data_IF_517249367372
#
_entry.id   IF_517249367372
#
_cell.length_a   1.000
_cell.length_b   1.000
_cell.length_c   1.000
_cell.angle_alpha   90.00
_cell.angle_beta   90.00
_cell.angle_gamma   90.00
#
_symmetry.space_group_name_H-M   'P 1'
#
loop_
_entity.id
_entity.type
_entity.pdbx_description
1 polymer ?
#
# COMPACT_ATOMS: atom_id res chain seq x y z
N UNK A 1 -33.22 50.72 9.92
CA UNK A 1 -31.44 50.35 11.12
C UNK A 1 -32.30 49.34 11.82
N UNK A 2 -31.17 48.76 12.01
CA UNK A 2 -29.87 48.34 11.96
C UNK A 2 -28.91 47.48 11.02
N UNK A 3 -28.17 48.21 10.66
CA UNK A 3 -26.45 47.23 10.19
C UNK A 3 -25.95 46.99 11.07
N UNK A 4 -25.96 45.52 10.97
CA UNK A 4 -24.56 44.73 10.78
C UNK A 4 -24.95 44.05 9.95
N UNK A 5 -24.35 43.73 8.53
CA UNK A 5 -24.21 42.91 8.04
C UNK A 5 -22.41 42.70 8.13
N UNK A 6 -22.41 42.43 9.96
CA UNK A 6 -21.10 41.68 10.32
C UNK A 6 -20.24 40.63 9.56
N UNK A 7 -20.49 40.25 8.33
CA UNK A 7 -19.83 39.16 7.73
C UNK A 7 -18.13 39.11 8.43
N UNK A 8 -17.89 39.31 9.34
CA UNK A 8 -16.80 38.64 9.86
C UNK A 8 -16.06 37.72 8.97
N UNK A 9 -15.19 38.10 8.25
CA UNK A 9 -14.46 36.75 7.15
C UNK A 9 -14.31 35.06 8.53
N UNK A 10 -15.40 34.34 8.13
CA UNK A 10 -15.56 33.36 8.79
C UNK A 10 -14.19 32.68 8.00
N UNK A 11 -13.04 32.48 7.83
CA UNK A 11 -12.14 31.82 7.04
C UNK A 11 -12.13 30.36 7.79
N UNK A 12 -12.86 29.19 6.90
CA UNK A 12 -12.43 28.10 7.25
C UNK A 12 -11.32 27.37 6.48
N UNK A 13 -10.46 27.53 7.71
CA UNK A 13 -8.97 27.22 6.95
C UNK A 13 -7.87 26.03 7.80
N UNK A 14 -9.10 25.55 8.29
CA UNK A 14 -8.82 23.98 9.35
C UNK A 14 -8.66 23.35 8.30
N UNK A 15 -7.06 23.02 8.18
CA UNK A 15 -6.68 21.14 7.57
C UNK A 15 -5.77 20.51 8.21
N UNK A 16 -6.00 19.31 8.44
CA UNK A 16 -4.97 17.88 8.99
C UNK A 16 -4.13 17.60 8.21
N UNK A 17 -3.05 17.34 9.13
CA UNK A 17 -1.95 16.79 8.99
C UNK A 17 -1.73 15.47 7.44
N UNK A 18 -0.90 15.17 7.25
CA UNK A 18 -0.47 14.22 6.17
C UNK A 18 -0.48 13.61 6.79
N UNK A 19 -1.31 12.14 6.48
CA UNK A 19 -1.66 10.95 6.96
C UNK A 19 -0.73 9.91 6.48
N UNK A 20 0.30 10.28 5.31
CA UNK A 20 1.01 9.20 4.90
C UNK A 20 0.77 8.11 4.32
N UNK A 21 -0.48 7.93 3.87
CA UNK A 21 -1.01 6.23 2.86
C UNK A 21 -0.18 6.69 1.84
N UNK A 22 -0.79 5.42 1.23
CA UNK A 22 -0.36 4.68 -0.04
C UNK A 22 0.32 3.30 0.34
N UNK A 23 0.58 3.30 -1.19
CA UNK A 23 1.65 1.89 -1.22
C UNK A 23 3.09 2.11 -1.03
N UNK A 24 3.48 0.88 -0.13
CA UNK A 24 4.70 1.18 0.37
C UNK A 24 5.83 0.08 -0.38
N UNK A 25 5.38 -1.09 -0.93
CA UNK A 25 6.17 -1.78 -1.89
C UNK A 25 5.72 -2.19 -3.24
N UNK A 26 5.99 -2.33 -4.21
CA UNK A 26 6.08 -1.86 -5.79
C UNK A 26 5.91 -3.74 -6.34
N UNK A 27 5.08 -4.18 -7.14
CA UNK A 27 5.46 -4.89 -7.75
C UNK A 27 6.75 -5.68 -8.50
N UNK A 28 7.29 -6.86 -7.83
CA UNK A 28 8.64 -7.29 -7.99
C UNK A 28 9.72 -6.97 -7.16
N UNK A 29 8.97 -6.27 -6.17
CA UNK A 29 10.12 -6.11 -4.66
C UNK A 29 9.98 -6.98 -4.02
N UNK A 30 11.42 -7.53 -3.60
CA UNK A 30 11.94 -8.49 -2.16
C UNK A 30 11.21 -7.77 -1.29
N UNK A 31 10.13 -8.78 -0.51
CA UNK A 31 10.39 -7.99 0.81
C UNK A 31 10.05 -9.47 2.04
N UNK A 32 10.61 -8.87 3.12
CA UNK A 32 10.77 -9.80 4.45
C UNK A 32 9.26 -9.76 4.97
N UNK A 33 8.67 -11.27 6.15
CA UNK A 33 8.16 -11.62 6.84
C UNK A 33 7.65 -10.29 7.82
N UNK A 34 6.49 -9.79 7.64
CA UNK A 34 6.05 -7.64 8.46
C UNK A 34 6.06 -6.69 7.61
N UNK A 35 6.63 -7.09 6.44
CA UNK A 35 6.80 -5.88 5.93
C UNK A 35 5.65 -5.03 5.47
N UNK A 36 5.03 -3.82 5.60
CA UNK A 36 4.02 -3.11 5.33
C UNK A 36 3.80 -2.92 3.76
N UNK A 37 2.91 -3.84 3.51
CA UNK A 37 2.58 -3.22 1.62
C UNK A 37 1.94 -2.35 0.95
N UNK A 38 0.95 -1.97 2.11
CA UNK A 38 0.36 -0.54 1.93
C UNK A 38 -0.70 0.03 2.85
N UNK A 39 -0.44 1.09 3.42
CA UNK A 39 -1.52 2.03 4.08
C UNK A 39 -2.83 2.36 3.24
N UNK A 40 -3.85 2.29 4.00
CA UNK A 40 -4.89 2.75 3.25
C UNK A 40 -6.12 3.25 3.98
N UNK A 41 -7.37 3.50 3.53
CA UNK A 41 -8.77 4.03 3.97
C UNK A 41 -9.61 2.95 3.26
N UNK A 42 -10.31 1.95 3.70
CA UNK A 42 -11.14 0.93 3.99
C UNK A 42 -9.92 0.17 2.31
N UNK A 43 -10.72 -0.81 1.93
CA UNK A 43 -9.49 -1.93 1.09
C UNK A 43 -9.51 -1.74 -0.22
N UNK A 44 -9.07 -0.79 -0.63
CA UNK A 44 -8.54 -0.47 -2.38
C UNK A 44 -7.81 -1.50 -2.54
N UNK A 45 -6.91 -2.14 -1.94
CA UNK A 45 -6.07 -3.33 -2.45
C UNK A 45 -7.37 -4.44 -1.42
N UNK A 46 -6.97 -5.86 -1.69
CA UNK A 46 -7.27 -7.03 -0.84
C UNK A 46 -6.55 -7.88 -0.27
N UNK A 47 -6.17 -8.44 0.70
CA UNK A 47 -5.29 -9.34 0.83
C UNK A 47 -5.27 -10.56 0.34
N UNK A 48 -4.48 -11.08 -0.80
CA UNK A 48 -3.78 -11.84 -1.50
C UNK A 48 -3.25 -13.26 -0.92
N UNK A 49 -2.37 -14.08 -1.17
CA UNK A 49 -1.68 -15.47 -0.82
C UNK A 49 -0.42 -14.66 -0.38
N UNK A 50 -0.50 -15.08 1.08
CA UNK A 50 0.70 -14.77 1.67
C UNK A 50 0.54 -13.72 2.53
N UNK A 51 -0.24 -12.61 2.70
CA UNK A 51 -0.53 -11.22 2.58
C UNK A 51 -1.68 -11.09 3.72
N UNK A 52 -1.36 -10.70 5.48
CA UNK A 52 -2.33 -10.00 6.61
C UNK A 52 -2.76 -8.64 5.88
N UNK A 53 -4.10 -8.55 6.66
CA UNK A 53 -4.92 -7.43 6.61
C UNK A 53 -4.74 -7.06 8.38
N UNK A 54 -4.10 -5.70 8.50
CA UNK A 54 -4.86 -5.06 10.23
C UNK A 54 -5.78 -4.78 10.22
N UNK A 55 -6.12 -4.01 11.29
CA UNK A 55 -6.98 -3.19 11.80
C UNK A 55 -7.57 -2.15 11.28
N UNK A 56 -6.79 -1.27 10.57
CA UNK A 56 -6.94 0.02 9.86
C UNK A 56 -6.94 -0.40 8.18
N UNK A 57 -6.86 -1.52 8.14
CA UNK A 57 -7.01 -2.01 6.78
C UNK A 57 -5.42 -1.95 6.14
N UNK A 58 -4.14 -1.61 7.06
CA UNK A 58 -2.79 -2.20 6.43
C UNK A 58 -2.66 -3.60 6.00
N UNK A 59 -1.99 -3.85 4.58
CA UNK A 59 -1.67 -4.80 3.91
C UNK A 59 0.29 -5.26 4.46
N UNK A 60 0.40 -6.37 5.09
CA UNK A 60 1.20 -6.69 5.29
C UNK A 60 1.72 -8.16 5.31
N UNK A 61 3.06 -8.07 4.52
CA UNK A 61 3.18 -10.09 3.99
C UNK A 61 3.80 -10.70 5.25
N UNK A 62 3.73 -12.13 5.27
CA UNK A 62 3.02 -13.12 6.06
C UNK A 62 4.76 -13.31 5.96
N UNK A 63 5.11 -13.91 4.78
CA UNK A 63 6.03 -15.05 4.50
C UNK A 63 7.27 -13.56 3.58
N UNK A 64 8.69 -14.22 3.47
CA UNK A 64 9.64 -13.36 2.37
C UNK A 64 9.13 -13.81 1.20
N UNK A 65 9.47 -12.76 0.28
CA UNK A 65 9.45 -13.23 -1.16
C UNK A 65 9.00 -12.02 -1.98
N UNK A 66 8.82 -12.17 -3.23
CA UNK A 66 7.91 -11.05 -3.70
C UNK A 66 6.93 -10.50 -4.02
N UNK A 67 6.51 -9.21 -4.66
CA UNK A 67 5.17 -8.46 -4.29
C UNK A 67 4.76 -9.27 -5.35
N UNK A 68 3.28 -9.38 -5.76
CA UNK A 68 2.48 -9.65 -6.59
C UNK A 68 1.56 -8.80 -6.84
N UNK A 69 0.66 -7.92 -7.82
CA UNK A 69 -0.44 -7.20 -7.71
C UNK A 69 -1.56 -8.30 -8.75
N UNK A 70 -2.73 -8.50 -8.23
CA UNK A 70 -3.77 -9.51 -8.99
C UNK A 70 -4.78 -8.70 -8.96
N UNK A 71 -5.47 -8.16 -10.17
CA UNK A 71 -6.63 -8.09 -10.76
C UNK A 71 -7.97 -9.05 -10.61
N UNK A 72 -8.36 -9.34 -10.32
CA UNK A 72 -9.91 -10.32 -10.44
C UNK A 72 -10.66 -9.62 -10.58
N UNK A 73 -10.97 -9.13 -11.74
CA UNK A 73 -12.28 -8.29 -12.32
C UNK A 73 -13.18 -7.62 -11.07
N UNK A 74 -14.33 -8.33 -11.15
CA UNK A 74 -15.25 -7.82 -10.50
C UNK A 74 -15.26 -8.03 -8.76
N UNK A 75 -14.15 -8.88 -8.85
CA UNK A 75 -13.88 -9.44 -6.96
C UNK A 75 -12.35 -8.13 -6.71
N UNK A 76 -11.77 -6.91 -7.45
CA UNK A 76 -11.27 -6.11 -7.16
C UNK A 76 -9.64 -6.43 -7.09
N UNK A 77 -9.13 -5.49 -6.97
CA UNK A 77 -7.31 -5.35 -7.19
C UNK A 77 -6.68 -6.58 -5.62
N UNK A 78 -5.93 -7.44 -5.66
CA UNK A 78 -5.22 -8.02 -5.17
C UNK A 78 -4.02 -7.56 -4.54
N UNK A 79 -3.17 -8.25 -3.78
CA UNK A 79 -2.01 -7.72 -3.26
C UNK A 79 -1.54 -9.71 -2.85
N UNK A 80 -0.61 -9.80 -3.36
CA UNK A 80 -0.31 -11.21 -2.98
C UNK A 80 1.39 -11.20 -2.69
N UNK A 81 1.78 -12.40 -2.31
CA UNK A 81 3.31 -12.15 -1.86
C UNK A 81 3.80 -14.17 -2.11
N UNK A 82 4.55 -14.03 -3.03
CA UNK A 82 5.41 -15.39 -3.57
C UNK A 82 6.87 -15.44 -3.13
N UNK A 83 7.43 -16.96 -2.96
CA UNK A 83 8.75 -16.98 -2.93
C UNK A 83 9.26 -16.99 -4.52
N UNK A 84 8.30 -17.46 -5.70
CA UNK A 84 8.55 -17.52 -6.90
C UNK A 84 8.93 -16.37 -7.33
N UNK A 85 10.14 -15.74 -7.35
CA UNK A 85 10.96 -14.34 -8.12
C UNK A 85 12.69 -14.37 -7.76
N UNK A 86 13.52 -15.68 -7.62
CA UNK A 86 14.41 -15.58 -7.90
C UNK A 86 15.06 -15.59 -9.35
N UNK A 87 15.65 -14.21 -9.64
CA UNK A 87 15.96 -14.49 -11.13
C UNK A 87 16.75 -15.13 -11.20
N UNK A 88 16.80 -16.21 -12.08
CA UNK A 88 17.54 -17.07 -12.47
C UNK A 88 19.04 -16.18 -12.49
N UNK A 89 19.83 -17.04 -10.99
CA UNK A 89 20.79 -16.96 -10.98
C UNK A 89 21.97 -16.81 -12.23
N UNK A 90 22.12 -16.25 -13.19
CA UNK A 90 22.98 -15.75 -14.19
C UNK A 90 24.12 -16.56 -13.68
N UNK A 91 24.89 -17.85 -14.51
CA UNK A 91 25.91 -18.09 -14.06
C UNK A 91 26.89 -16.81 -13.76
N UNK A 92 27.67 -16.31 -12.94
CA UNK A 92 28.86 -15.67 -12.40
C UNK A 92 29.45 -16.05 -13.39
N UNK A 93 29.92 -16.44 -14.60
CA UNK A 93 31.06 -16.54 -15.09
C UNK A 93 32.40 -16.50 -14.72
N UNK A 94 32.80 -17.67 -13.84
CA UNK A 94 34.10 -17.43 -13.40
C UNK A 94 35.57 -16.97 -14.68
N UNK A 95 35.40 -15.19 -14.57
CA UNK A 95 36.29 -15.38 -15.12
C UNK A 95 37.44 -15.17 -15.14
N UNK A 96 38.63 -16.53 -15.42
CA UNK A 96 39.93 -17.14 -15.34
C UNK A 96 40.57 -16.09 -15.18
#
# INVERSE_FOLDING_TARGET
MAHKKGVGSSRNGRDSNAQRLGLKKFGGEHVLGGNILARQRGTKWKPGNNVGIGKDDTLFSLIEGFVKFENKGQKGKFISVYLEGAPELAPKVVAA
#
